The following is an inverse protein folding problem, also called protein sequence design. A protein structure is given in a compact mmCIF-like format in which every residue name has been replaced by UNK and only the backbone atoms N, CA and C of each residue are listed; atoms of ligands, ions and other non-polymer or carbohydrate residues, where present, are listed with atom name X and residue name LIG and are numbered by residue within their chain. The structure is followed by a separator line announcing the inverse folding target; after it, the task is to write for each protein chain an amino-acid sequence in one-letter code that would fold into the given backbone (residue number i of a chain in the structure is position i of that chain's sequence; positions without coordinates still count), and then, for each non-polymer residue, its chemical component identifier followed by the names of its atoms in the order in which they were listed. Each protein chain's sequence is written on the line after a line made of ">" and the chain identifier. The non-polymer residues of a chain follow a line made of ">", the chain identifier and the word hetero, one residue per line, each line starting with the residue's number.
data_IF_255726192654
#
_entry.id   IF_255726192654
#
_cell.length_a   1.000
_cell.length_b   1.000
_cell.length_c   1.000
_cell.angle_alpha   90.00
_cell.angle_beta   90.00
_cell.angle_gamma   90.00
#
_symmetry.space_group_name_H-M   'P 1'
#
loop_
_entity.id
_entity.type
_entity.pdbx_description
1 polymer ?
#
# COMPACT_ATOMS: atom_id res chain seq x y z
N UNK A 1 3.44 9.02 -4.75
CA UNK A 1 3.08 7.80 -4.71
C UNK A 1 2.55 7.67 -3.15
N UNK A 2 0.65 7.13 -2.85
CA UNK A 2 0.09 6.23 -2.35
C UNK A 2 0.74 5.27 -1.97
N UNK A 3 0.69 4.38 -0.85
CA UNK A 3 0.56 3.27 -0.08
C UNK A 3 -0.59 2.57 1.00
N UNK A 4 -1.49 2.24 0.89
CA UNK A 4 -2.47 1.95 2.03
C UNK A 4 -2.10 0.63 3.18
N UNK A 5 -1.65 1.16 4.42
CA UNK A 5 -1.56 0.26 5.29
C UNK A 5 -0.17 0.04 5.14
N UNK A 6 0.36 -1.46 6.09
CA UNK A 6 1.28 -1.56 6.68
C UNK A 6 1.76 -3.42 6.59
N UNK A 7 0.66 -4.07 5.45
CA UNK A 7 1.08 -4.72 4.86
C UNK A 7 2.30 -5.38 4.09
N UNK A 8 2.60 -6.51 3.68
CA UNK A 8 3.22 -6.46 2.84
C UNK A 8 3.19 -5.87 1.46
N UNK A 9 2.15 -6.00 0.72
CA UNK A 9 2.11 -5.18 -0.16
C UNK A 9 2.68 -4.00 -0.27
N UNK A 10 1.64 -3.35 0.73
CA UNK A 10 2.25 -1.50 1.19
C UNK A 10 3.76 -1.51 1.29
N UNK A 11 4.20 -2.08 2.05
CA UNK A 11 6.01 -2.28 2.92
C UNK A 11 6.96 -2.16 1.25
N UNK A 12 6.77 -3.46 0.49
CA UNK A 12 7.18 -3.40 -0.95
C UNK A 12 7.13 -2.31 -1.74
N UNK A 13 6.07 -1.88 -1.71
CA UNK A 13 5.15 -0.60 -2.84
C UNK A 13 6.50 0.42 -2.17
N UNK A 14 6.60 0.66 -0.97
CA UNK A 14 6.97 1.75 -0.43
C UNK A 14 8.39 2.01 -0.37
N UNK A 15 8.87 0.40 -0.86
CA UNK A 15 10.24 0.16 -0.34
C UNK A 15 10.53 0.38 -2.35
N UNK A 16 10.09 -0.01 -3.13
CA UNK A 16 10.50 -0.04 -4.07
C UNK A 16 10.30 1.63 -5.05
N UNK A 17 8.92 1.94 -4.19
CA UNK A 17 9.34 3.34 -4.35
C UNK A 17 9.86 4.41 -3.93
N UNK A 18 10.77 4.05 -3.04
CA UNK A 18 12.17 4.67 -2.35
C UNK A 18 13.10 4.68 -3.24
N UNK A 19 13.20 3.32 -3.51
CA UNK A 19 14.01 3.42 -4.92
C UNK A 19 14.55 4.02 -5.65
N UNK A 20 13.03 3.71 -6.46
CA UNK A 20 13.04 4.84 -7.90
C UNK A 20 12.95 6.13 -7.37
N UNK A 21 13.33 6.53 -6.55
CA UNK A 21 13.24 8.47 -5.97
C UNK A 21 11.92 8.81 -5.72
N UNK A 22 10.85 7.97 -5.67
CA UNK A 22 9.71 8.68 -5.32
C UNK A 22 9.44 9.62 -4.27
N UNK A 23 8.30 10.32 -3.53
CA UNK A 23 8.26 10.89 -2.53
C UNK A 23 6.87 9.74 -2.49
N UNK A 24 6.49 9.32 -1.26
CA UNK A 24 5.83 8.10 -0.44
C UNK A 24 4.77 9.11 0.62
N UNK A 25 3.63 9.00 0.39
CA UNK A 25 2.42 8.92 1.32
C UNK A 25 2.07 7.72 1.89
N UNK A 26 2.37 7.37 2.97
CA UNK A 26 1.26 6.36 3.73
C UNK A 26 0.75 6.46 4.70
N UNK A 27 -0.41 5.59 3.98
CA UNK A 27 -2.12 5.43 5.53
C UNK A 27 -1.88 4.57 6.42
N UNK A 28 -2.06 4.95 7.53
CA UNK A 28 -2.31 3.57 8.82
C UNK A 28 -3.56 4.00 9.25
N UNK A 29 -3.70 2.81 10.56
CA UNK A 29 -4.81 3.11 11.85
C UNK A 29 -4.23 3.19 12.49
N UNK A 30 -2.99 3.27 12.89
CA UNK A 30 -1.96 3.45 14.01
C UNK A 30 -0.68 3.98 13.80
N UNK A 31 -0.50 5.01 14.72
CA UNK A 31 0.37 6.08 15.12
C UNK A 31 2.03 5.31 14.71
N UNK A 32 2.35 4.24 15.83
CA UNK A 32 2.86 3.00 16.20
C UNK A 32 3.51 2.41 14.75
N UNK A 33 2.30 1.88 13.85
CA UNK A 33 2.51 1.56 12.36
C UNK A 33 3.27 2.59 11.27
N UNK A 34 2.31 3.80 11.91
CA UNK A 34 2.90 5.35 10.97
C UNK A 34 4.96 5.38 11.11
N UNK A 35 4.83 5.50 12.44
CA UNK A 35 6.34 6.01 13.22
C UNK A 35 7.26 4.83 12.27
N UNK A 36 7.06 3.52 12.38
CA UNK A 36 7.53 2.71 11.40
C UNK A 36 8.21 2.48 9.99
N UNK A 37 6.45 3.17 9.47
CA UNK A 37 6.85 3.56 7.77
C UNK A 37 7.38 4.85 7.64
N UNK A 38 7.61 5.85 8.41
CA UNK A 38 8.62 6.91 8.88
C UNK A 38 10.18 6.41 8.69
N UNK A 39 10.52 5.57 9.48
CA UNK A 39 11.24 4.91 9.43
C UNK A 39 11.74 3.87 8.33
N UNK A 40 11.29 3.81 7.44
CA UNK A 40 11.26 3.11 5.94
C UNK A 40 10.98 3.70 4.84
N UNK A 41 11.30 5.41 5.23
CA UNK A 41 11.46 6.31 4.15
C UNK A 41 10.04 7.09 3.57
N UNK A 42 8.71 6.92 3.93
CA UNK A 42 7.81 7.34 3.92
C UNK A 42 8.41 8.72 4.19
N UNK A 43 7.60 9.71 3.21
CA UNK A 43 7.83 11.29 3.52
C UNK A 43 6.99 11.75 4.06
N UNK A 44 5.49 11.38 3.99
CA UNK A 44 4.11 12.09 4.81
C UNK A 44 3.16 10.50 4.96
N UNK A 45 2.95 10.55 6.67
CA UNK A 45 2.03 9.62 6.85
C UNK A 45 0.65 10.68 7.34
N UNK A 46 -0.17 9.58 7.43
CA UNK A 46 -1.64 10.01 7.60
C UNK A 46 -2.40 8.81 8.27
N UNK A 47 -2.84 8.99 9.45
CA UNK A 47 -3.55 8.12 10.35
C UNK A 47 -5.14 7.93 9.65
N UNK A 48 -5.33 7.46 8.95
CA UNK A 48 -7.38 7.26 8.16
C UNK A 48 -8.31 6.74 9.13
N UNK A 49 -8.10 6.66 10.85
CA UNK A 49 -8.70 6.89 11.41
C UNK A 49 -8.91 8.55 12.37
N UNK A 50 -7.85 9.19 12.23
CA UNK A 50 -7.73 10.50 12.55
C UNK A 50 -8.35 11.62 11.15
N UNK A 51 -8.18 10.79 10.27
CA UNK A 51 -8.47 11.99 9.16
C UNK A 51 -8.95 10.99 8.17
N UNK A 52 -10.60 11.05 7.95
CA UNK A 52 -11.41 10.47 6.95
C UNK A 52 -10.89 11.06 6.06
N UNK A 53 -10.94 12.06 5.38
CA UNK A 53 -10.82 12.62 4.34
C UNK A 53 -9.98 12.58 3.68
N UNK A 54 -9.15 11.55 4.23
CA UNK A 54 -7.10 11.63 3.55
C UNK A 54 -6.64 11.75 2.53
N UNK A 55 -8.27 11.39 1.55
CA UNK A 55 -7.70 11.82 0.19
C UNK A 55 -7.68 13.53 -0.44
N UNK A 56 -8.28 14.15 0.50
CA UNK A 56 -8.09 15.73 0.64
C UNK A 56 -6.86 15.98 1.06
N UNK A 57 -6.65 15.38 2.07
CA UNK A 57 -5.37 15.74 3.12
C UNK A 57 -4.02 15.64 2.11
N UNK A 58 -3.98 14.01 0.94
CA UNK A 58 -2.96 13.75 0.33
C UNK A 58 -2.72 15.07 -0.84
N UNK A 59 -4.21 15.57 -1.06
CA UNK A 59 -4.31 17.00 -2.27
C UNK A 59 -3.24 17.79 -1.62
N UNK A 60 -3.36 17.93 -0.44
CA UNK A 60 -3.04 19.37 0.29
C UNK A 60 -1.63 19.05 0.51
N UNK A 61 -1.01 17.78 0.89
CA UNK A 61 0.33 17.56 0.93
C UNK A 61 1.03 17.82 -0.36
N UNK A 62 0.19 17.39 -1.42
CA UNK A 62 0.65 17.45 -2.83
C UNK A 62 0.24 18.87 -3.64
N UNK A 63 0.68 20.00 -3.19
CA UNK A 63 0.17 21.43 -3.57
C UNK A 63 -1.10 21.21 -4.29
N UNK A 64 -2.02 20.47 -4.11
CA UNK A 64 -3.83 20.29 -4.54
C UNK A 64 -3.44 19.65 -5.87
N UNK A 65 -2.25 19.11 -5.94
CA UNK A 65 -2.03 18.21 -7.69
C UNK A 65 -2.59 16.61 -7.46
N UNK A 66 -2.37 16.36 -6.26
CA UNK A 66 -2.80 14.90 -5.96
C UNK A 66 -1.33 13.60 -6.45
N UNK A 67 -1.56 12.51 -6.17
CA UNK A 67 -0.44 11.40 -6.41
C UNK A 67 -0.27 10.71 -7.94
N UNK A 68 0.33 10.71 -8.03
CA UNK A 68 1.04 10.07 -9.82
C UNK A 68 0.09 8.43 -9.59
N UNK A 69 0.22 7.74 -8.54
CA UNK A 69 0.24 6.32 -8.00
C UNK A 69 -0.78 5.99 -7.21
N UNK A 70 -1.54 5.53 -6.93
CA UNK A 70 -2.21 4.95 -5.32
C UNK A 70 -1.64 3.36 -5.70
N UNK A 71 -1.60 2.44 -4.85
CA UNK A 71 -1.35 0.83 -4.46
C UNK A 71 -3.36 0.77 -3.25
N UNK A 72 -3.54 0.52 -4.55
CA UNK A 72 -5.37 0.32 -3.23
C UNK A 72 -5.22 -1.30 -2.90
N UNK A 73 -5.73 -1.48 -1.71
CA UNK A 73 -5.18 -2.76 -1.46
C UNK A 73 -6.48 -2.51 0.18
N UNK A 74 -7.37 -1.52 0.01
CA UNK A 74 -8.69 -1.80 1.02
C UNK A 74 -9.48 -1.70 0.26
N UNK A 75 -9.88 -2.01 -1.12
CA UNK A 75 -11.35 -2.17 -1.78
C UNK A 75 -12.23 -0.76 -1.64
N UNK A 76 -13.62 -1.09 -1.92
CA UNK A 76 -14.85 -0.61 -1.62
C UNK A 76 -14.40 0.45 -0.97
N UNK A 77 -14.16 0.61 0.46
CA UNK A 77 -14.32 1.33 1.47
C UNK A 77 -13.31 2.31 1.54
N UNK A 78 -12.17 2.43 0.85
CA UNK A 78 -11.51 3.00 0.35
C UNK A 78 -11.21 3.89 -1.17
N UNK A 79 -11.69 2.87 -1.73
CA UNK A 79 -11.61 3.15 -3.76
C UNK A 79 -11.88 5.10 -3.72
N UNK A 80 -13.12 5.41 -3.32
CA UNK A 80 -13.91 6.59 -3.03
C UNK A 80 -12.09 7.54 -2.78
N UNK A 81 -11.70 7.54 -1.50
CA UNK A 81 -10.31 8.15 -0.97
C UNK A 81 -9.23 8.07 -2.02
N UNK A 82 -9.10 7.00 -2.52
CA UNK A 82 -7.77 6.67 -3.22
C UNK A 82 -8.17 7.68 -5.24
N UNK A 83 -9.45 7.66 -5.24
CA UNK A 83 -9.89 8.77 -6.57
C UNK A 83 -9.31 10.13 -6.29
N UNK A 84 -9.89 10.40 -4.97
CA UNK A 84 -9.83 11.96 -4.87
C UNK A 84 -8.43 11.96 -4.46
N UNK A 85 -7.45 11.61 -3.92
CA UNK A 85 -6.01 11.51 -3.91
C UNK A 85 -5.10 11.24 -5.03
N UNK A 86 -5.69 10.54 -6.35
CA UNK A 86 -5.14 10.66 -7.52
C UNK A 86 -5.27 12.19 -8.05
N UNK A 87 -3.77 12.29 -8.68
CA UNK A 87 -3.90 13.51 -9.83
C UNK A 87 -5.07 13.30 -10.94
N UNK A 88 -5.18 14.16 -11.46
CA UNK A 88 -5.81 14.11 -12.79
C UNK A 88 -4.72 12.80 -14.24
N UNK A 89 -5.54 12.15 -14.53
CA UNK A 89 -4.55 11.10 -15.27
C UNK A 89 -4.03 10.44 -14.33
N UNK A 90 -4.04 10.05 -13.36
CA UNK A 90 -3.47 9.20 -12.16
C UNK A 90 -3.63 7.96 -12.61
N UNK A 91 -3.08 6.64 -11.96
CA UNK A 91 -3.31 5.46 -12.06
C UNK A 91 -3.70 4.96 -10.72
N UNK A 92 -4.35 3.90 -10.75
CA UNK A 92 -4.60 3.55 -9.33
C UNK A 92 -4.87 2.06 -9.31
N UNK A 93 -3.78 1.46 -8.88
CA UNK A 93 -3.47 -0.27 -8.91
C UNK A 93 -4.26 -0.60 -7.68
N UNK A 94 -5.59 -1.67 -8.57
CA UNK A 94 -6.37 -1.90 -7.88
C UNK A 94 -6.11 -3.49 -7.17
N UNK A 95 -5.89 -3.40 -6.14
CA UNK A 95 -4.86 -5.29 -5.60
C UNK A 95 -6.00 -5.87 -4.48
N UNK A 96 -6.43 -4.95 -3.69
CA UNK A 96 -6.85 -5.35 -2.79
C UNK A 96 -8.19 -5.31 -2.31
N UNK A 97 -9.05 -6.66 -1.75
CA UNK A 97 -10.45 -6.18 -1.56
C UNK A 97 -10.75 -6.37 0.25
N UNK A 98 -9.96 -6.12 1.01
CA UNK A 98 -10.08 -6.37 2.32
C UNK A 98 -11.10 -5.50 2.81
N UNK A 99 -12.00 -4.19 2.72
CA UNK A 99 -13.04 -4.01 2.95
C UNK A 99 -14.58 -4.68 2.35
N UNK A 100 -14.37 -5.62 1.32
CA UNK A 100 -14.99 -6.50 0.14
C UNK A 100 -14.93 -6.41 -1.00
N UNK A 101 -16.02 -7.22 -1.34
CA UNK A 101 -15.45 -7.71 -3.13
C UNK A 101 -16.28 -6.75 -3.62
N UNK A 102 -17.10 -6.12 -3.78
CA UNK A 102 -18.47 -4.91 -4.43
C UNK A 102 -18.52 -3.70 -3.57
N UNK A 103 -19.18 -2.56 -4.30
CA UNK A 103 -19.06 -1.42 -3.40
C UNK A 103 -19.75 -0.28 -5.13
N UNK A 104 -20.05 0.75 -4.20
CA UNK A 104 -20.73 2.01 -4.82
C UNK A 104 -19.72 2.76 -4.72
N UNK A 105 -19.24 3.55 -6.06
CA UNK A 105 -18.06 4.21 -6.52
C UNK A 105 -18.98 5.77 -7.57
N UNK A 106 -18.39 6.77 -6.92
CA UNK A 106 -19.09 7.80 -8.46
C UNK A 106 -17.99 7.95 -9.46
N UNK A 107 -18.56 7.23 -10.41
CA UNK A 107 -17.77 7.02 -12.36
C UNK A 107 -17.53 8.46 -12.49
N UNK A 108 -18.35 9.35 -11.94
CA UNK A 108 -18.40 11.14 -12.47
C UNK A 108 -16.32 11.28 -11.85
N UNK A 109 -15.86 10.91 -11.11
CA UNK A 109 -14.55 10.98 -10.36
C UNK A 109 -13.53 10.51 -11.17
N UNK A 110 -14.14 9.26 -11.98
CA UNK A 110 -13.19 8.34 -13.39
C UNK A 110 -13.10 9.49 -14.17
N UNK A 111 -14.38 9.84 -14.85
CA UNK A 111 -14.36 10.53 -15.89
C UNK A 111 -13.85 12.02 -15.83
N UNK A 112 -14.00 12.42 -14.97
CA UNK A 112 -13.73 14.05 -14.57
C UNK A 112 -12.19 14.37 -14.34
N UNK A 113 -11.10 13.02 -13.89
CA UNK A 113 -10.10 13.08 -13.31
C UNK A 113 -9.35 12.04 -14.53
N UNK A 114 -10.32 11.26 -15.31
CA UNK A 114 -9.51 10.61 -16.52
C UNK A 114 -8.49 9.54 -15.44
N UNK A 115 -9.03 9.00 -14.70
CA UNK A 115 -8.08 7.98 -13.62
C UNK A 115 -8.19 6.80 -14.60
N UNK A 116 -7.02 5.83 -13.94
CA UNK A 116 -6.47 4.96 -14.71
C UNK A 116 -7.11 4.02 -13.60
N UNK A 117 -7.83 2.95 -13.76
CA UNK A 117 -8.07 1.67 -12.45
C UNK A 117 -7.56 0.86 -13.16
N UNK A 118 -6.48 -0.06 -12.87
CA UNK A 118 -5.66 -1.63 -13.02
C UNK A 118 -5.95 -2.48 -12.57
N UNK A 119 -6.73 -3.57 -12.43
CA UNK A 119 -6.46 -4.84 -11.46
C UNK A 119 -5.43 -5.44 -11.52
N UNK A 120 -4.55 -5.57 -10.58
CA UNK A 120 -3.49 -6.46 -10.11
C UNK A 120 -3.79 -7.68 -9.37
N UNK A 121 -3.82 -8.99 -9.85
CA UNK A 121 -3.82 -9.90 -9.24
C UNK A 121 -2.88 -10.63 -8.77
N UNK A 122 -1.48 -11.04 -9.94
CA UNK A 122 -0.51 -11.36 -9.07
C UNK A 122 0.88 -11.07 -10.58
N UNK A 123 2.00 -11.33 -10.68
CA UNK A 123 3.00 -11.04 -11.31
C UNK A 123 2.94 -12.21 -12.28
N UNK A 124 3.50 -12.24 -13.17
CA UNK A 124 4.72 -13.36 -13.95
C UNK A 124 5.85 -14.01 -13.08
N UNK A 125 6.38 -15.34 -13.55
CA UNK A 125 7.86 -15.53 -13.29
C UNK A 125 8.75 -14.37 -13.79
N UNK A 126 8.21 -13.57 -14.93
CA UNK A 126 9.44 -12.92 -15.76
C UNK A 126 9.62 -11.70 -14.39
N UNK A 127 8.39 -11.42 -14.54
CA UNK A 127 8.39 -10.29 -13.40
C UNK A 127 8.78 -10.65 -11.83
N UNK A 128 8.92 -11.74 -11.36
CA UNK A 128 9.47 -12.30 -9.79
C UNK A 128 10.91 -12.35 -10.22
N UNK A 129 11.45 -12.42 -11.65
CA UNK A 129 12.95 -12.42 -11.55
C UNK A 129 13.79 -10.95 -11.97
N UNK A 130 13.13 -10.55 -12.81
CA UNK A 130 13.33 -8.63 -12.82
C UNK A 130 13.32 -7.72 -11.51
N UNK A 131 12.26 -8.18 -10.73
CA UNK A 131 11.79 -8.02 -8.79
C UNK A 131 13.32 -8.65 -8.46
N UNK A 132 13.52 -9.70 -8.04
CA UNK A 132 14.63 -10.11 -7.81
C UNK A 132 15.99 -9.65 -7.88
N UNK A 133 16.64 -9.47 -9.05
CA UNK A 133 17.47 -8.83 -9.79
C UNK A 133 17.46 -7.22 -9.15
N UNK A 134 16.14 -6.29 -9.11
CA UNK A 134 16.27 -5.16 -8.64
C UNK A 134 16.47 -5.41 -7.47
N UNK A 135 15.92 -6.17 -6.44
CA UNK A 135 16.49 -6.74 -5.01
C UNK A 135 17.82 -6.64 -4.64
N UNK A 136 18.22 -7.28 -5.63
CA UNK A 136 19.75 -7.54 -5.16
C UNK A 136 20.85 -6.59 -5.64
N UNK A 137 20.69 -5.84 -6.78
CA UNK A 137 21.11 -4.52 -7.52
C UNK A 137 21.46 -3.75 -6.27
N UNK A 138 20.03 -3.46 -5.25
CA UNK A 138 19.42 -2.52 -4.45
C UNK A 138 20.25 -3.03 -3.17
N UNK A 139 20.52 -4.25 -3.10
CA UNK A 139 20.54 -4.24 -1.62
C UNK A 139 18.92 -4.40 -0.67
N UNK A 140 17.95 -4.11 -1.16
CA UNK A 140 16.66 -4.18 -0.41
C UNK A 140 16.31 -5.68 0.21
N UNK A 141 15.67 -5.42 1.76
CA UNK A 141 15.66 -6.04 2.68
C UNK A 141 14.52 -6.28 2.80
N UNK A 142 13.56 -7.20 2.77
CA UNK A 142 11.99 -7.27 3.03
C UNK A 142 12.04 -7.19 4.60
N UNK A 143 10.57 -6.75 4.90
CA UNK A 143 10.71 -6.11 6.10
C UNK A 143 10.22 -7.52 7.01
N UNK A 144 10.35 -8.06 7.75
CA UNK A 144 9.96 -9.54 8.19
C UNK A 144 9.79 -8.87 9.62
N UNK A 145 8.39 -9.48 10.02
CA UNK A 145 7.75 -8.68 11.45
C UNK A 145 7.69 -10.27 12.85
N UNK A 146 7.56 -11.17 12.35
CA UNK A 146 7.75 -12.02 13.16
C UNK A 146 7.98 -13.27 12.27
N UNK A 147 9.21 -14.96 12.51
CA UNK A 147 9.09 -15.95 12.03
C UNK A 147 8.39 -16.99 13.53
N UNK A 148 7.93 -17.96 12.37
CA UNK A 148 7.33 -19.28 13.14
C UNK A 148 7.96 -20.41 12.78
N UNK A 149 7.91 -21.50 13.76
CA UNK A 149 8.65 -22.35 13.07
C UNK A 149 7.62 -23.49 12.30
N UNK A 150 7.32 -24.53 11.62
CA UNK A 150 6.05 -24.91 10.62
C UNK A 150 5.39 -25.49 11.61
N UNK A 151 5.46 -26.12 12.88
CA UNK A 151 5.04 -26.81 13.90
C UNK A 151 4.21 -25.46 14.46
N UNK A 152 4.17 -24.31 14.04
CA UNK A 152 3.02 -23.04 14.49
C UNK A 152 2.72 -22.40 13.42
N UNK A 153 2.30 -23.45 12.44
CA UNK A 153 1.90 -22.73 10.99
C UNK A 153 0.23 -22.39 11.44
N UNK A 154 -0.72 -22.76 12.58
CA UNK A 154 -1.65 -22.48 13.28
C UNK A 154 -1.32 -20.89 14.10
N UNK A 155 -0.58 -20.60 14.60
CA UNK A 155 -0.46 -19.64 15.37
C UNK A 155 -0.17 -18.44 14.41
N UNK A 156 0.95 -19.10 13.27
CA UNK A 156 1.21 -17.58 12.50
C UNK A 156 0.03 -16.81 11.62
N UNK A 157 -1.09 -18.37 11.15
CA UNK A 157 -2.17 -17.98 10.74
C UNK A 157 -3.22 -16.76 11.75
N UNK A 158 -3.28 -16.89 12.96
CA UNK A 158 -4.03 -16.61 13.98
C UNK A 158 -3.15 -15.26 13.97
N UNK A 159 -2.29 -15.23 14.22
CA UNK A 159 -1.76 -13.81 14.24
C UNK A 159 -1.71 -12.99 12.90
N UNK A 160 -1.25 -13.40 12.19
CA UNK A 160 -1.99 -12.64 10.77
C UNK A 160 -3.52 -12.04 10.54
N UNK A 161 -4.22 -12.98 11.36
CA UNK A 161 -5.56 -12.51 11.71
C UNK A 161 -5.89 -11.51 12.61
N UNK A 162 -5.21 -11.04 13.21
CA UNK A 162 -5.08 -9.92 14.33
C UNK A 162 -4.89 -8.48 13.79
N UNK A 163 -4.38 -8.81 12.41
CA UNK A 163 -3.69 -7.85 11.71
C UNK A 163 -2.82 -6.46 12.41
N UNK A 164 -2.03 -7.30 13.65
CA UNK A 164 -1.23 -6.33 13.97
C UNK A 164 0.24 -6.88 13.48
N UNK A 165 0.31 -7.45 12.81
CA UNK A 165 1.82 -7.48 12.24
C UNK A 165 2.11 -6.12 11.16
N UNK A 166 3.31 -6.41 10.75
CA UNK A 166 4.09 -5.13 9.61
C UNK A 166 4.86 -5.90 9.31
N UNK A 167 4.57 -5.34 7.27
CA UNK A 167 5.52 -6.22 6.64
C UNK A 167 5.03 -7.94 6.31
N UNK A 168 5.75 -8.96 6.52
CA UNK A 168 5.97 -10.23 6.56
C UNK A 168 6.13 -11.10 7.40
N UNK A 169 5.16 -11.88 7.93
CA UNK A 169 5.11 -13.14 8.95
C UNK A 169 5.63 -14.50 7.95
N UNK A 170 7.09 -14.65 8.72
CA UNK A 170 7.15 -16.18 8.10
C UNK A 170 7.64 -17.33 8.65
N UNK A 171 7.79 -18.61 7.98
CA UNK A 171 7.74 -19.75 8.35
C UNK A 171 9.57 -20.23 8.07
N UNK A 172 9.75 -21.05 9.03
CA UNK A 172 11.42 -21.33 9.49
C UNK A 172 11.32 -22.78 8.73
N UNK A 173 12.13 -23.54 8.68
CA UNK A 173 11.67 -24.73 7.79
C UNK A 173 13.05 -25.51 8.47
#
# INVERSE_FOLDING_TARGET
>A
MLVQGSGGVSIFALQFAKLAGAQVIATSSSDEKLARLKALGADHLINYRKDPNWGETVRELTSGRGVDHVVEVGGPATLQQSMTAARVGGHISVIGILTGVSGEFPLVQVLARQLRLQGVLVGSRAHQQAMIRAIDANGLRPVLDRSFALEQLAEAFRYQETNQHFGKIVLEF
#
